data_IF_423854364854
#
_entry.id   IF_423854364854
#
_cell.length_a   1.000
_cell.length_b   1.000
_cell.length_c   1.000
_cell.angle_alpha   90.00
_cell.angle_beta   90.00
_cell.angle_gamma   90.00
#
_symmetry.space_group_name_H-M   'P 1'
#
loop_
_entity.id
_entity.type
_entity.pdbx_description
1 polymer ?
#
# COMPACT_ATOMS: atom_id res chain seq x y z
N UNK A 1 -32.70 48.03 41.74
CA UNK A 1 -31.53 47.96 40.60
C UNK A 1 -30.92 46.75 40.18
N UNK A 2 -31.25 46.06 39.48
CA UNK A 2 -31.31 44.45 39.04
C UNK A 2 -30.47 44.15 37.72
N UNK A 3 -29.73 43.03 37.54
CA UNK A 3 -28.56 42.64 36.49
C UNK A 3 -27.58 43.53 35.84
N UNK A 4 -27.05 42.18 34.54
CA UNK A 4 -26.92 41.14 34.80
C UNK A 4 -25.55 40.04 34.92
N UNK A 5 -25.67 39.15 35.48
CA UNK A 5 -24.71 38.22 36.07
C UNK A 5 -25.06 36.97 34.58
N UNK A 6 -25.46 37.44 33.30
CA UNK A 6 -26.30 36.41 32.22
C UNK A 6 -24.91 36.27 31.17
N UNK A 7 -24.24 36.72 31.57
CA UNK A 7 -23.57 36.78 30.34
C UNK A 7 -21.87 35.88 29.97
N UNK A 8 -22.23 35.34 31.09
CA UNK A 8 -20.77 34.51 31.20
C UNK A 8 -20.99 33.13 31.28
N UNK A 9 -22.12 32.43 31.32
CA UNK A 9 -22.73 31.15 30.54
C UNK A 9 -22.28 31.22 29.25
N UNK A 10 -22.92 32.07 28.49
CA UNK A 10 -23.31 31.87 27.08
C UNK A 10 -21.93 31.52 26.21
N UNK A 11 -20.57 32.29 26.94
CA UNK A 11 -19.36 32.05 26.30
C UNK A 11 -18.99 30.85 26.24
N UNK A 12 -19.23 30.06 27.13
CA UNK A 12 -18.29 28.57 27.58
C UNK A 12 -19.19 27.78 26.61
N UNK A 13 -20.48 27.96 26.39
CA UNK A 13 -21.07 26.77 25.35
C UNK A 13 -20.92 27.05 24.33
N UNK A 14 -20.49 28.14 23.56
CA UNK A 14 -20.06 28.37 22.30
C UNK A 14 -19.03 28.02 22.01
N UNK A 15 -17.69 28.11 23.04
CA UNK A 15 -16.15 27.59 22.67
C UNK A 15 -16.36 26.18 23.25
N UNK A 16 -17.31 25.18 23.95
CA UNK A 16 -17.02 23.46 24.03
C UNK A 16 -17.83 23.44 22.67
N UNK A 17 -18.60 24.24 22.03
CA UNK A 17 -19.35 23.90 20.66
C UNK A 17 -18.81 24.16 19.60
N UNK A 18 -17.71 24.74 19.55
CA UNK A 18 -16.33 25.38 18.52
C UNK A 18 -15.19 24.08 19.10
N UNK A 19 -15.09 23.76 19.87
CA UNK A 19 -13.88 22.48 20.07
C UNK A 19 -14.81 21.24 20.12
N UNK A 20 -15.46 20.70 19.87
CA UNK A 20 -16.28 19.94 19.41
C UNK A 20 -16.54 19.67 17.93
N UNK A 21 -16.90 20.71 16.86
CA UNK A 21 -16.52 20.35 15.69
C UNK A 21 -15.27 20.50 14.98
N UNK A 22 -14.06 20.89 15.54
CA UNK A 22 -12.66 21.03 14.91
C UNK A 22 -12.44 19.06 15.31
N UNK A 23 -13.02 18.81 16.45
CA UNK A 23 -12.60 16.92 16.73
C UNK A 23 -13.53 16.40 15.47
N UNK A 24 -14.54 16.57 14.97
CA UNK A 24 -15.15 15.69 13.90
C UNK A 24 -14.47 16.12 12.65
N UNK A 25 -13.85 17.00 12.39
CA UNK A 25 -13.31 17.20 10.65
C UNK A 25 -11.58 16.20 10.78
N UNK A 26 -11.40 16.12 12.27
CA UNK A 26 -10.05 15.42 11.78
C UNK A 26 -10.27 13.75 11.94
N UNK A 27 -11.79 13.01 12.06
CA UNK A 27 -12.08 11.50 11.40
C UNK A 27 -12.45 11.86 10.01
N UNK A 28 -11.16 12.50 9.33
CA UNK A 28 -10.77 12.32 8.02
C UNK A 28 -10.50 10.87 7.74
N UNK A 29 -11.28 10.13 7.32
CA UNK A 29 -10.52 8.69 6.37
C UNK A 29 -9.35 7.97 6.98
N UNK A 30 -9.28 7.07 7.68
CA UNK A 30 -8.24 6.21 7.99
C UNK A 30 -8.02 5.41 6.55
N UNK A 31 -7.66 6.03 5.57
CA UNK A 31 -7.50 5.04 4.55
C UNK A 31 -5.77 5.09 5.04
N UNK A 32 -5.23 3.94 4.76
CA UNK A 32 -4.09 3.76 5.00
C UNK A 32 -3.14 4.62 4.34
N UNK A 33 -2.18 4.95 5.18
CA UNK A 33 -1.32 5.70 4.32
C UNK A 33 -0.49 4.73 3.18
N UNK A 34 0.07 5.99 2.51
CA UNK A 34 0.53 5.20 1.29
C UNK A 34 1.81 5.63 2.11
N UNK A 35 2.74 4.68 1.71
CA UNK A 35 4.45 4.23 2.13
C UNK A 35 4.92 5.81 1.19
N UNK A 36 4.43 6.33 0.32
CA UNK A 36 4.60 7.32 -0.56
C UNK A 36 4.43 8.64 0.29
N UNK A 37 3.82 9.05 1.58
CA UNK A 37 3.39 9.74 1.85
C UNK A 37 4.16 10.50 2.75
N UNK A 38 4.48 11.85 2.76
CA UNK A 38 3.41 13.01 2.42
C UNK A 38 4.26 13.11 1.07
N UNK A 39 2.57 13.43 0.04
CA UNK A 39 2.66 13.57 -1.32
C UNK A 39 3.83 14.73 -1.89
N UNK A 40 3.93 15.87 -0.94
CA UNK A 40 4.66 17.16 -1.70
C UNK A 40 6.19 17.21 -1.34
N UNK A 41 6.58 16.25 -0.38
CA UNK A 41 7.73 16.48 -0.07
C UNK A 41 8.74 15.24 0.08
N UNK A 42 10.35 15.49 -0.75
CA UNK A 42 11.12 14.74 -0.59
C UNK A 42 11.59 14.07 0.72
N UNK A 43 11.69 12.53 0.45
CA UNK A 43 12.26 11.90 1.54
C UNK A 43 13.67 11.89 1.02
N UNK A 44 14.34 11.98 2.71
CA UNK A 44 15.61 11.96 2.89
C UNK A 44 16.23 10.58 3.18
N UNK A 45 17.03 10.19 2.44
CA UNK A 45 17.75 8.46 2.21
C UNK A 45 18.66 8.66 3.21
N UNK A 46 19.01 7.75 4.14
CA UNK A 46 20.57 7.71 4.14
C UNK A 46 21.24 7.00 3.48
N UNK A 47 22.45 7.57 2.68
CA UNK A 47 23.06 6.73 1.62
C UNK A 47 23.83 6.02 2.00
N UNK A 48 24.13 5.18 3.04
CA UNK A 48 25.02 3.78 3.69
C UNK A 48 23.52 3.11 3.27
N UNK A 49 24.00 1.79 2.45
CA UNK A 49 22.88 1.10 1.93
C UNK A 49 23.70 -0.19 2.31
N UNK A 50 23.23 -1.45 3.23
CA UNK A 50 23.79 -2.70 3.80
C UNK A 50 23.32 -4.04 2.05
N UNK A 51 24.23 -4.20 2.10
CA UNK A 51 23.82 -5.23 0.90
C UNK A 51 24.54 -6.79 1.65
N UNK A 52 23.42 -7.48 1.97
CA UNK A 52 23.50 -8.39 3.39
C UNK A 52 23.18 -9.87 1.99
N UNK A 53 23.83 -11.14 2.46
CA UNK A 53 23.59 -12.08 1.71
C UNK A 53 21.94 -12.55 2.61
N UNK A 54 20.97 -13.38 1.67
CA UNK A 54 20.22 -14.26 2.44
C UNK A 54 20.36 -14.75 3.73
N UNK A 55 21.35 -15.63 3.75
CA UNK A 55 21.87 -16.84 4.23
C UNK A 55 22.52 -16.29 5.37
N UNK A 56 23.01 -15.13 5.51
CA UNK A 56 23.62 -14.84 6.46
C UNK A 56 22.83 -13.68 7.41
N UNK A 57 21.62 -13.39 7.25
CA UNK A 57 20.46 -13.03 7.88
C UNK A 57 19.86 -14.06 8.88
N UNK A 58 20.40 -15.55 8.36
CA UNK A 58 19.97 -16.64 9.21
C UNK A 58 21.12 -16.89 10.30
N UNK A 59 22.12 -16.47 9.80
CA UNK A 59 23.60 -17.41 10.80
C UNK A 59 23.64 -15.94 11.50
N UNK A 60 23.03 -14.79 11.64
CA UNK A 60 23.95 -13.87 12.65
C UNK A 60 22.74 -13.18 13.37
N UNK A 61 22.31 -13.57 14.26
CA UNK A 61 21.64 -13.23 15.54
C UNK A 61 21.60 -11.84 15.71
N UNK A 62 22.59 -11.05 15.76
CA UNK A 62 22.66 -9.53 15.72
C UNK A 62 22.48 -8.66 14.36
N UNK A 63 22.72 -9.28 13.67
CA UNK A 63 22.15 -8.47 12.36
C UNK A 63 20.68 -8.84 12.16
N UNK A 64 19.89 -9.65 12.60
CA UNK A 64 18.53 -9.88 12.64
C UNK A 64 18.03 -8.98 13.68
N UNK A 65 18.38 -8.57 14.50
CA UNK A 65 17.99 -7.68 15.91
C UNK A 65 17.73 -6.34 15.25
N UNK A 66 19.11 -6.10 14.62
CA UNK A 66 19.48 -4.81 14.39
C UNK A 66 18.30 -4.47 12.93
N UNK A 67 18.24 -5.39 11.80
CA UNK A 67 17.24 -5.32 10.96
C UNK A 67 15.86 -5.36 11.82
N UNK A 68 15.68 -5.76 13.16
CA UNK A 68 13.83 -5.70 13.46
C UNK A 68 13.93 -4.76 13.88
N UNK A 69 15.29 -3.84 14.39
CA UNK A 69 15.10 -2.93 15.58
C UNK A 69 14.67 -2.13 14.54
N UNK A 70 15.18 -1.48 13.15
CA UNK A 70 14.65 -0.75 12.15
C UNK A 70 12.88 -0.63 12.20
N UNK A 71 12.14 -1.98 12.19
CA UNK A 71 10.56 -1.91 11.82
C UNK A 71 10.27 -1.64 13.43
N UNK A 72 10.61 -1.31 14.28
CA UNK A 72 10.14 -0.82 15.45
C UNK A 72 9.23 -0.07 15.49
N UNK A 73 9.76 1.22 14.61
CA UNK A 73 9.00 2.53 14.45
C UNK A 73 8.86 3.17 15.96
N UNK A 74 9.11 4.04 16.21
CA UNK A 74 9.36 4.75 17.43
C UNK A 74 9.22 6.32 17.01
N UNK A 75 10.04 6.40 16.00
CA UNK A 75 10.19 8.42 15.52
C UNK A 75 10.66 8.54 16.45
N UNK A 76 11.44 8.43 17.97
CA UNK A 76 11.98 9.03 18.54
C UNK A 76 13.67 9.86 17.72
N UNK A 77 13.94 10.49 18.27
CA UNK A 77 15.23 10.85 17.91
C UNK A 77 16.34 9.97 18.26
N UNK A 78 16.50 9.88 19.61
CA UNK A 78 17.20 9.04 19.84
C UNK A 78 16.98 6.75 19.04
N UNK A 79 16.11 6.89 18.92
CA UNK A 79 15.82 5.60 18.32
C UNK A 79 16.64 5.61 16.70
N UNK A 80 16.06 7.08 16.35
CA UNK A 80 16.57 7.15 14.93
C UNK A 80 18.21 7.29 14.65
N UNK A 81 18.78 8.06 16.00
CA UNK A 81 20.14 7.77 15.53
C UNK A 81 20.95 6.15 15.56
N UNK A 82 20.24 5.73 16.71
CA UNK A 82 20.55 4.33 16.81
C UNK A 82 19.98 3.59 15.71
N UNK A 83 19.78 3.43 14.44
CA UNK A 83 18.92 3.03 13.83
C UNK A 83 19.72 3.35 12.26
N UNK A 84 20.61 4.66 12.20
CA UNK A 84 21.53 4.95 11.46
C UNK A 84 22.66 4.74 11.86
N UNK A 85 23.36 4.25 12.86
CA UNK A 85 24.40 3.54 13.21
C UNK A 85 24.33 2.05 13.18
N UNK A 86 23.23 1.41 13.69
CA UNK A 86 23.06 0.42 12.92
C UNK A 86 23.28 -0.39 11.44
N UNK A 87 22.54 0.80 10.55
CA UNK A 87 22.79 0.54 9.17
C UNK A 87 24.50 1.24 8.89
N UNK A 88 24.63 1.69 9.31
CA UNK A 88 26.34 2.09 9.11
C UNK A 88 26.69 0.61 9.33
N UNK A 89 26.77 0.18 10.88
CA UNK A 89 27.51 -0.80 11.22
C UNK A 89 27.33 -2.21 10.29
N UNK A 90 26.23 -2.67 9.76
CA UNK A 90 25.95 -3.53 8.78
C UNK A 90 26.34 -3.23 7.77
N UNK A 91 26.17 -2.26 7.36
CA UNK A 91 27.19 -2.11 5.65
C UNK A 91 28.58 -2.06 5.61
N UNK A 92 28.99 -1.79 6.99
CA UNK A 92 30.35 -2.23 7.09
C UNK A 92 30.97 -3.31 6.94
N UNK A 93 30.23 -3.97 7.68
CA UNK A 93 30.54 -5.48 7.94
C UNK A 93 30.07 -6.47 6.92
N UNK A 94 29.12 -5.84 5.74
CA UNK A 94 28.96 -6.78 4.36
C UNK A 94 29.59 -6.63 3.48
N UNK A 95 29.94 -5.00 3.43
CA UNK A 95 30.72 -4.62 1.96
C UNK A 95 31.74 -5.49 1.31
N UNK A 96 32.55 -6.11 2.00
CA UNK A 96 33.83 -6.96 1.65
C UNK A 96 33.24 -7.90 0.69
N UNK A 97 32.07 -8.46 1.88
CA UNK A 97 31.79 -9.83 1.20
C UNK A 97 30.67 -9.75 0.30
N UNK A 98 29.79 -8.79 0.22
CA UNK A 98 29.00 -8.29 -1.25
C UNK A 98 29.24 -7.71 -2.58
N UNK A 99 31.23 -7.22 -2.10
CA UNK A 99 31.80 -7.17 -3.48
C UNK A 99 32.41 -8.06 -4.05
N UNK A 100 32.56 -9.08 -3.22
CA UNK A 100 33.87 -9.93 -3.67
C UNK A 100 32.52 -11.16 -4.38
N UNK A 101 31.18 -11.15 -4.43
CA UNK A 101 30.29 -12.15 -4.50
C UNK A 101 29.74 -11.50 -5.62
N UNK A 102 29.38 -9.92 -5.86
CA UNK A 102 28.71 -9.26 -6.85
C UNK A 102 29.87 -8.69 -7.44
N UNK A 103 31.12 -8.82 -7.58
CA UNK A 103 32.23 -8.23 -8.24
C UNK A 103 31.82 -6.73 -8.50
N UNK A 104 30.87 -6.22 -7.67
CA UNK A 104 30.71 -4.45 -7.83
C UNK A 104 29.69 -3.78 -6.61
N UNK A 105 30.39 -2.46 -6.19
CA UNK A 105 29.28 -2.11 -5.33
C UNK A 105 28.11 -1.70 -5.45
N UNK A 106 27.10 -2.16 -4.92
CA UNK A 106 25.53 -2.06 -5.50
C UNK A 106 25.10 -1.27 -4.53
N UNK A 107 25.29 -0.98 -3.52
CA UNK A 107 25.08 0.55 -3.00
C UNK A 107 25.47 1.68 -4.18
N UNK A 108 26.89 2.18 -4.52
CA UNK A 108 26.99 3.25 -4.99
C UNK A 108 26.12 3.30 -6.67
N UNK A 109 26.49 1.89 -6.88
CA UNK A 109 25.53 1.62 -8.25
C UNK A 109 23.95 2.03 -8.13
N UNK A 110 23.68 1.52 -6.93
CA UNK A 110 21.81 1.89 -7.11
C UNK A 110 21.59 3.55 -6.93
N UNK A 111 22.52 4.04 -6.34
CA UNK A 111 22.03 5.59 -6.27
C UNK A 111 22.41 6.13 -7.63
N UNK A 112 23.62 5.74 -7.91
CA UNK A 112 23.76 6.65 -9.57
C UNK A 112 22.82 5.87 -10.44
N UNK A 113 22.15 4.80 -10.54
CA UNK A 113 20.88 4.45 -11.43
C UNK A 113 20.37 5.50 -10.87
N UNK A 114 19.54 5.74 -9.79
CA UNK A 114 18.18 6.38 -9.36
C UNK A 114 18.59 8.00 -10.08
N UNK A 115 20.03 8.14 -9.86
CA UNK A 115 20.23 9.35 -9.99
C UNK A 115 20.51 9.69 -12.06
N UNK A 116 20.10 8.63 -12.27
CA UNK A 116 20.48 8.59 -14.01
C UNK A 116 19.09 8.74 -14.46
N UNK A 117 18.04 7.88 -13.60
CA UNK A 117 16.84 8.09 -13.75
C UNK A 117 15.99 9.69 -13.79
N UNK A 118 16.16 10.34 -12.44
CA UNK A 118 16.06 11.83 -12.39
C UNK A 118 16.78 12.20 -13.45
N UNK A 119 17.45 12.33 -14.16
CA UNK A 119 18.22 13.09 -14.71
C UNK A 119 17.37 12.96 -16.00
N UNK A 120 16.83 11.67 -16.42
CA UNK A 120 16.57 11.11 -17.67
C UNK A 120 15.06 11.99 -18.03
N UNK A 121 14.31 11.95 -16.93
CA UNK A 121 12.77 12.87 -17.02
C UNK A 121 12.85 14.41 -16.21
N UNK A 122 14.38 14.79 -15.87
CA UNK A 122 14.98 16.12 -15.81
C UNK A 122 14.05 16.78 -14.82
N UNK A 123 13.38 15.81 -13.57
CA UNK A 123 13.22 16.45 -12.34
C UNK A 123 13.85 17.00 -11.48
N UNK A 124 13.93 18.42 -11.07
CA UNK A 124 15.04 19.15 -10.35
C UNK A 124 14.78 18.70 -9.11
N UNK A 125 13.89 17.73 -8.49
CA UNK A 125 13.16 17.16 -7.11
C UNK A 125 12.86 15.96 -7.00
N UNK A 126 13.84 15.31 -6.93
CA UNK A 126 13.56 13.57 -6.88
C UNK A 126 12.85 13.37 -5.44
N UNK A 127 12.28 12.57 -5.80
CA UNK A 127 11.58 12.32 -4.30
C UNK A 127 12.26 11.46 -3.53
N UNK A 128 13.50 10.64 -3.73
CA UNK A 128 14.30 10.23 -2.68
C UNK A 128 15.62 11.36 -3.07
N UNK A 129 15.80 11.43 -2.38
CA UNK A 129 17.51 12.40 -2.07
C UNK A 129 18.29 11.39 -1.30
N UNK A 130 19.37 11.16 -1.82
CA UNK A 130 20.27 10.70 -0.54
C UNK A 130 21.13 11.00 0.01
N UNK A 131 21.28 11.76 1.17
CA UNK A 131 22.09 13.07 2.01
C UNK A 131 22.53 12.39 3.17
N UNK A 132 23.92 12.27 3.65
CA UNK A 132 23.67 12.37 5.44
C UNK A 132 22.97 13.28 6.30
N UNK A 133 22.36 14.31 5.55
CA UNK A 133 21.72 15.55 6.55
C UNK A 133 22.61 16.29 7.35
N UNK A 134 23.78 16.07 6.81
CA UNK A 134 25.01 17.00 7.52
C UNK A 134 25.62 16.05 9.03
N UNK A 135 25.77 15.03 8.59
CA UNK A 135 26.11 14.47 9.57
C UNK A 135 27.25 13.44 8.99
N UNK A 136 28.26 13.92 9.70
CA UNK A 136 29.53 13.17 8.54
C UNK A 136 29.97 11.62 9.73
N UNK A 137 30.03 10.70 9.08
CA UNK A 137 30.52 9.31 9.46
C UNK A 137 31.49 9.16 10.65
N UNK A 138 32.38 10.08 10.94
CA UNK A 138 32.70 10.46 12.19
C UNK A 138 31.97 11.28 13.54
N UNK A 139 31.00 11.94 13.34
CA UNK A 139 30.44 12.53 14.15
C UNK A 139 29.10 11.36 14.31
N UNK A 140 28.69 10.39 13.53
CA UNK A 140 27.98 9.50 13.88
C UNK A 140 28.35 8.62 15.08
N UNK A 141 29.98 7.98 14.38
CA UNK A 141 30.30 6.61 15.57
C UNK A 141 30.68 7.23 16.92
N UNK A 142 31.18 8.65 16.90
CA UNK A 142 31.47 9.39 18.46
C UNK A 142 30.43 9.76 18.85
N UNK A 143 29.08 9.41 18.79
CA UNK A 143 27.83 9.48 18.93
C UNK A 143 27.52 9.22 20.67
N UNK A 144 28.55 8.00 21.22
CA UNK A 144 28.26 7.49 22.54
C UNK A 144 29.61 8.86 23.55
N UNK A 145 30.35 9.30 23.23
CA UNK A 145 31.41 9.97 23.39
C UNK A 145 31.20 11.55 23.52
N UNK A 146 29.94 11.71 22.54
CA UNK A 146 29.01 13.12 22.91
C UNK A 146 28.91 13.77 24.13
N UNK A 147 28.80 14.89 24.34
CA UNK A 147 28.23 15.84 25.17
C UNK A 147 26.75 15.81 24.66
N UNK A 148 25.89 16.31 25.84
CA UNK A 148 24.36 16.57 26.26
C UNK A 148 24.15 17.50 24.78
N UNK A 149 25.04 18.00 25.06
CA UNK A 149 24.76 19.97 23.74
C UNK A 149 24.81 18.60 22.11
N UNK A 150 26.02 18.66 21.86
CA UNK A 150 26.45 18.13 20.50
C UNK A 150 25.64 16.99 20.23
N UNK A 151 25.44 15.89 21.22
CA UNK A 151 24.39 14.58 21.10
C UNK A 151 22.66 15.18 20.98
N UNK A 152 22.30 16.45 21.21
CA UNK A 152 20.92 16.60 20.95
C UNK A 152 21.09 17.10 19.66
N UNK A 153 22.05 17.97 19.01
CA UNK A 153 22.48 18.49 17.65
C UNK A 153 22.46 17.53 16.34
N UNK A 154 23.15 16.17 17.11
CA UNK A 154 23.26 14.86 16.40
C UNK A 154 21.80 14.18 16.20
N UNK A 155 21.09 14.17 17.42
CA UNK A 155 19.59 13.74 17.43
C UNK A 155 18.83 14.56 16.29
N UNK A 156 18.82 16.05 16.24
CA UNK A 156 18.14 16.85 15.47
C UNK A 156 18.45 16.73 13.95
N UNK A 157 19.59 16.45 13.68
CA UNK A 157 19.78 16.38 12.20
C UNK A 157 19.51 14.57 11.71
N UNK A 158 19.75 13.80 12.99
CA UNK A 158 19.41 12.36 12.46
C UNK A 158 17.61 12.34 12.05
N UNK A 159 17.01 13.52 13.02
CA UNK A 159 15.57 12.97 12.77
C UNK A 159 15.16 13.91 11.78
N UNK A 160 15.85 14.68 10.76
CA UNK A 160 15.49 14.23 9.21
C UNK A 160 15.76 13.37 8.03
N UNK A 161 16.44 12.36 8.75
CA UNK A 161 16.37 11.65 7.58
C UNK A 161 14.86 10.93 7.73
N UNK A 162 14.37 10.76 6.85
CA UNK A 162 12.97 9.74 6.96
C UNK A 162 12.88 8.10 6.48
N UNK A 163 14.23 7.90 5.73
CA UNK A 163 14.14 6.77 5.30
C UNK A 163 15.52 5.85 5.36
N UNK A 164 15.47 4.75 5.39
CA UNK A 164 16.65 3.79 5.42
C UNK A 164 16.13 2.34 4.04
N UNK A 165 17.56 2.24 3.80
CA UNK A 165 17.28 1.24 2.93
C UNK A 165 18.78 0.12 3.20
N UNK A 166 17.83 -1.38 2.88
CA UNK A 166 19.06 -1.87 3.36
C UNK A 166 18.58 -3.46 1.78
N UNK A 167 19.81 -3.78 1.17
CA UNK A 167 19.38 -5.12 0.37
C UNK A 167 19.68 -6.38 0.66
N UNK A 168 18.76 -7.13 0.66
CA UNK A 168 19.14 -8.47 0.49
C UNK A 168 18.91 -9.30 -0.66
N UNK A 169 20.22 -10.43 -0.92
CA UNK A 169 20.73 -11.05 -1.75
C UNK A 169 20.80 -12.80 -1.98
N UNK A 170 20.28 -13.31 -2.84
CA UNK A 170 20.43 -15.05 -3.08
C UNK A 170 20.53 -14.85 -4.22
N UNK A 171 21.75 -15.77 -4.62
CA UNK A 171 22.88 -16.58 -5.98
C UNK A 171 21.48 -17.52 -5.99
N UNK A 172 21.01 -17.43 -7.58
CA UNK A 172 20.49 -18.66 -8.52
C UNK A 172 21.41 -19.30 -8.90
N UNK A 173 21.08 -20.49 -9.43
CA UNK A 173 21.81 -21.24 -10.38
C UNK A 173 22.15 -20.52 -11.76
N UNK A 174 23.13 -20.41 -12.13
CA UNK A 174 23.57 -19.72 -13.53
C UNK A 174 24.46 -18.49 -12.94
N UNK A 175 24.24 -17.15 -13.78
CA UNK A 175 24.51 -15.72 -13.88
C UNK A 175 23.45 -14.82 -12.65
N UNK A 176 21.94 -15.78 -12.42
CA UNK A 176 21.43 -14.81 -11.72
C UNK A 176 21.29 -14.74 -10.27
N UNK A 177 20.87 -13.09 -10.12
CA UNK A 177 21.06 -12.87 -8.81
C UNK A 177 19.65 -12.84 -8.03
N UNK A 178 18.76 -12.96 -7.40
CA UNK A 178 17.82 -12.40 -6.66
C UNK A 178 18.36 -11.16 -5.61
N UNK A 179 17.80 -10.21 -5.87
CA UNK A 179 17.93 -9.13 -4.88
C UNK A 179 16.54 -8.32 -4.43
N UNK A 180 16.46 -8.39 -3.30
CA UNK A 180 15.32 -7.66 -3.01
C UNK A 180 15.78 -6.49 -1.74
N UNK A 181 15.49 -5.04 -2.33
CA UNK A 181 15.43 -3.65 -1.74
C UNK A 181 14.72 -3.36 -1.00
N UNK A 182 14.47 -3.24 0.22
CA UNK A 182 13.64 -2.57 1.29
C UNK A 182 13.95 -1.30 2.25
N UNK A 183 12.84 -0.28 1.80
CA UNK A 183 13.04 0.54 2.13
C UNK A 183 12.42 0.95 3.42
N UNK A 184 12.74 1.60 4.91
CA UNK A 184 11.91 1.39 5.87
C UNK A 184 11.74 3.06 6.48
N UNK A 185 10.49 3.02 6.96
CA UNK A 185 10.59 4.52 7.33
C UNK A 185 10.35 4.33 8.87
N UNK A 186 11.77 5.22 9.14
CA UNK A 186 12.52 5.32 10.54
C UNK A 186 11.51 6.03 11.36
N UNK A 187 10.50 7.10 11.28
CA UNK A 187 9.27 7.59 12.08
C UNK A 187 8.08 6.37 12.44
N UNK A 188 7.22 5.44 11.49
CA UNK A 188 6.52 4.41 11.80
C UNK A 188 7.19 3.01 11.55
N UNK A 189 8.28 2.62 10.95
CA UNK A 189 8.67 0.80 10.74
C UNK A 189 8.04 0.70 9.79
N UNK A 190 7.09 1.41 9.18
CA UNK A 190 6.65 1.00 7.89
C UNK A 190 7.50 0.46 7.03
N UNK A 191 7.50 -0.26 5.38
CA UNK A 191 8.68 -0.65 4.60
C UNK A 191 7.81 -1.35 3.39
N UNK A 192 8.46 -1.06 2.43
CA UNK A 192 8.02 -1.66 1.05
C UNK A 192 9.49 -2.11 0.31
N UNK A 193 9.21 -3.23 0.15
CA UNK A 193 10.00 -3.98 -0.57
C UNK A 193 10.12 -3.60 -2.45
N UNK A 194 10.99 -4.26 -2.73
CA UNK A 194 11.43 -4.16 -3.87
C UNK A 194 12.25 -5.86 -4.81
N UNK A 195 11.90 -6.36 -5.27
CA UNK A 195 12.27 -7.74 -5.49
C UNK A 195 12.52 -8.05 -6.99
N UNK A 196 13.61 -8.16 -7.34
CA UNK A 196 14.42 -8.38 -9.17
C UNK A 196 14.90 -9.84 -8.68
N UNK A 197 14.77 -10.46 -10.02
CA UNK A 197 15.49 -11.71 -10.52
C UNK A 197 16.63 -11.38 -11.81
N UNK A 198 17.41 -10.58 -11.77
CA UNK A 198 18.44 -10.68 -13.00
C UNK A 198 19.78 -10.63 -12.84
N UNK A 199 20.61 -10.99 -13.70
CA UNK A 199 22.30 -10.90 -13.67
C UNK A 199 22.67 -10.15 -12.78
N UNK A 200 23.91 -10.17 -12.13
CA UNK A 200 24.17 -9.40 -11.25
C UNK A 200 24.68 -8.00 -11.50
N UNK A 201 24.94 -7.94 -13.07
CA UNK A 201 25.30 -6.71 -13.50
C UNK A 201 24.52 -5.44 -13.90
N UNK A 202 23.17 -5.97 -14.31
CA UNK A 202 22.21 -5.34 -13.95
C UNK A 202 21.43 -5.29 -12.89
N UNK A 203 21.82 -5.52 -12.14
CA UNK A 203 20.88 -5.49 -10.77
C UNK A 203 20.36 -4.32 -10.25
N UNK A 204 21.60 -2.90 -10.16
CA UNK A 204 21.24 -2.16 -9.82
C UNK A 204 20.30 -0.85 -10.68
N UNK A 205 20.59 -1.49 -11.78
CA UNK A 205 19.62 -0.43 -12.69
C UNK A 205 18.00 -1.33 -12.71
N UNK A 206 18.19 -2.48 -12.44
CA UNK A 206 16.83 -3.32 -12.46
C UNK A 206 15.81 -2.69 -11.24
N UNK A 207 16.57 -2.67 -10.17
CA UNK A 207 16.10 -2.22 -8.32
C UNK A 207 15.96 -0.71 -9.10
N UNK A 208 16.82 -0.02 -9.13
CA UNK A 208 16.16 1.07 -9.83
C UNK A 208 15.10 2.13 -9.92
N UNK A 209 14.80 1.12 -11.23
CA UNK A 209 13.55 1.35 -11.81
C UNK A 209 12.42 0.93 -11.32
N UNK A 210 12.26 0.07 -10.97
CA UNK A 210 11.04 -0.11 -9.97
C UNK A 210 10.92 0.96 -8.72
N UNK A 211 11.96 1.14 -8.16
CA UNK A 211 12.13 2.07 -7.06
C UNK A 211 11.76 3.51 -7.77
N UNK A 212 12.24 4.03 -8.28
CA UNK A 212 11.85 4.74 -9.16
C UNK A 212 10.39 5.38 -9.91
N UNK A 213 10.36 4.32 -10.67
CA UNK A 213 8.79 4.00 -10.74
C UNK A 213 7.66 4.34 -9.88
N UNK A 214 8.43 3.78 -8.92
CA UNK A 214 6.73 3.50 -7.65
C UNK A 214 7.12 4.98 -7.01
N UNK A 215 8.28 5.91 -6.75
CA UNK A 215 8.23 6.90 -6.23
C UNK A 215 7.78 8.01 -7.03
N UNK A 216 8.17 7.91 -8.23
CA UNK A 216 7.70 9.25 -9.25
C UNK A 216 6.63 8.94 -10.00
N UNK A 217 6.14 7.65 -10.18
CA UNK A 217 5.05 7.29 -10.93
C UNK A 217 3.82 7.86 -10.07
N UNK A 218 2.79 8.38 -11.19
CA UNK A 218 0.78 8.47 -10.94
C UNK A 218 0.55 7.55 -9.64
N UNK A 219 0.38 8.49 -8.95
CA UNK A 219 -0.26 8.04 -7.81
C UNK A 219 -2.15 8.15 -7.78
N UNK A 220 -1.98 6.22 -8.31
CA UNK A 220 -3.85 5.73 -8.35
C UNK A 220 -4.76 6.53 -6.48
N UNK A 221 -5.78 6.85 -7.01
CA UNK A 221 -6.13 7.07 -5.37
C UNK A 221 -6.94 5.81 -5.25
N UNK A 222 -7.27 5.23 -4.15
CA UNK A 222 -7.86 3.60 -3.45
C UNK A 222 -8.75 3.44 -4.49
N UNK A 223 -9.09 2.28 -5.34
CA UNK A 223 -10.27 1.80 -6.52
C UNK A 223 -11.47 2.20 -5.09
N UNK A 224 -12.34 2.97 -5.82
CA UNK A 224 -13.85 2.90 -5.27
C UNK A 224 -14.94 1.91 -5.75
N UNK A 225 -15.16 1.03 -5.16
CA UNK A 225 -16.32 -0.02 -5.81
C UNK A 225 -17.50 1.26 -5.22
N UNK A 226 -17.62 1.17 -7.00
CA UNK A 226 -19.28 2.10 -7.42
C UNK A 226 -21.17 1.17 -6.10
N UNK A 227 -20.61 -0.06 -6.49
CA UNK A 227 -21.85 -1.12 -6.01
C UNK A 227 -21.20 -1.14 -4.11
N UNK A 228 -20.42 -0.12 -3.84
CA UNK A 228 -20.02 -0.83 -1.91
C UNK A 228 -21.29 -1.11 -1.18
N UNK A 229 -22.21 -0.14 -1.53
CA UNK A 229 -23.21 -0.16 -0.47
C UNK A 229 -24.22 -1.25 -1.10
N UNK A 230 -23.84 -1.85 -1.87
CA UNK A 230 -25.08 -3.33 -2.24
C UNK A 230 -24.20 -4.82 -1.87
N UNK A 231 -24.52 -5.59 -1.48
CA UNK A 231 -24.13 -6.79 -1.27
C UNK A 231 -24.48 -7.84 -2.49
N UNK A 232 -23.34 -8.38 -2.85
CA UNK A 232 -23.06 -9.69 -3.82
C UNK A 232 -23.34 -10.95 -2.63
N UNK A 233 -24.21 -11.54 -3.73
CA UNK A 233 -24.42 -13.17 -2.76
C UNK A 233 -23.87 -13.98 -3.85
N UNK A 234 -23.55 -15.15 -3.62
CA UNK A 234 -22.84 -16.54 -4.91
C UNK A 234 -24.45 -17.32 -5.03
N UNK A 235 -24.52 -18.06 -6.14
CA UNK A 235 -25.32 -19.12 -6.15
C UNK A 235 -25.63 -19.87 -5.20
N UNK A 236 -26.72 -20.26 -4.97
CA UNK A 236 -27.09 -21.35 -4.01
C UNK A 236 -25.33 -22.47 -4.05
N UNK A 237 -25.39 -23.33 -3.04
CA UNK A 237 -23.95 -24.12 -2.88
C UNK A 237 -24.51 -25.20 -3.55
N UNK A 238 -25.77 -25.96 -4.04
CA UNK A 238 -25.74 -26.96 -5.14
C UNK A 238 -25.99 -26.51 -6.49
N UNK A 239 -26.00 -25.22 -6.50
CA UNK A 239 -25.93 -24.67 -8.28
C UNK A 239 -24.56 -24.27 -8.57
N UNK A 240 -23.68 -24.17 -7.69
CA UNK A 240 -22.15 -23.71 -7.96
C UNK A 240 -21.44 -23.91 -9.11
N UNK A 241 -21.34 -25.07 -9.38
CA UNK A 241 -21.10 -25.50 -10.50
C UNK A 241 -21.48 -26.09 -11.92
N UNK A 242 -22.90 -25.73 -11.46
CA UNK A 242 -24.69 -26.28 -12.81
C UNK A 242 -24.96 -24.80 -13.25
N UNK A 243 -24.87 -25.00 -14.36
CA UNK A 243 -25.97 -24.19 -15.23
C UNK A 243 -27.95 -24.69 -14.80
N UNK A 244 -28.12 -23.35 -14.61
CA UNK A 244 -29.44 -23.58 -14.09
C UNK A 244 -30.35 -22.64 -14.58
N UNK A 245 -31.81 -23.22 -14.63
CA UNK A 245 -32.86 -22.10 -15.17
C UNK A 245 -33.30 -20.78 -14.84
N UNK A 246 -33.35 -19.59 -15.68
CA UNK A 246 -33.66 -18.18 -14.81
C UNK A 246 -35.22 -18.16 -14.25
N UNK A 247 -35.43 -19.22 -14.14
CA UNK A 247 -37.25 -19.12 -12.65
C UNK A 247 -36.37 -19.81 -11.30
N UNK A 248 -35.50 -20.98 -11.20
CA UNK A 248 -35.02 -21.11 -9.92
C UNK A 248 -33.41 -20.54 -9.45
N UNK A 249 -32.53 -19.33 -10.23
CA UNK A 249 -32.41 -18.37 -10.47
C UNK A 249 -32.69 -17.33 -9.31
N UNK A 250 -33.94 -16.74 -10.40
CA UNK A 250 -34.65 -15.62 -9.78
C UNK A 250 -35.24 -16.14 -8.10
N UNK A 251 -35.53 -17.22 -7.97
CA UNK A 251 -36.41 -18.05 -7.02
C UNK A 251 -35.71 -17.89 -5.68
N UNK A 252 -34.03 -18.32 -6.12
CA UNK A 252 -33.15 -18.54 -5.14
C UNK A 252 -32.55 -17.09 -4.71
N UNK A 253 -32.37 -16.03 -5.93
CA UNK A 253 -32.27 -14.65 -5.18
C UNK A 253 -33.44 -14.04 -4.18
N UNK A 254 -34.63 -14.57 -4.49
CA UNK A 254 -35.76 -13.89 -3.69
C UNK A 254 -36.23 -14.40 -2.82
N UNK A 255 -35.42 -15.45 -2.10
CA UNK A 255 -35.34 -16.02 -1.27
C UNK A 255 -34.63 -15.43 -0.33
N UNK A 256 -33.28 -14.60 -0.53
CA UNK A 256 -32.35 -14.50 0.32
C UNK A 256 -33.17 -12.99 0.26
N UNK A 257 -34.06 -12.26 -0.08
CA UNK A 257 -33.87 -10.91 -0.12
C UNK A 257 -33.03 -10.08 -0.85
N UNK A 258 -32.79 -10.71 -2.34
CA UNK A 258 -31.88 -10.76 -3.58
C UNK A 258 -33.07 -10.50 -4.66
N UNK A 259 -32.05 -9.94 -6.04
CA UNK A 259 -32.37 -10.07 -7.01
C UNK A 259 -31.24 -10.47 -8.08
N UNK A 260 -31.94 -10.96 -9.41
CA UNK A 260 -31.04 -11.13 -10.35
C UNK A 260 -30.10 -9.88 -10.49
N UNK A 261 -28.69 -9.85 -10.94
CA UNK A 261 -27.98 -8.32 -11.21
C UNK A 261 -28.56 -7.81 -12.42
N UNK A 262 -28.65 -6.40 -12.76
CA UNK A 262 -28.66 -5.76 -14.51
C UNK A 262 -27.80 -6.00 -15.40
N UNK A 263 -27.57 -6.10 -16.33
CA UNK A 263 -26.20 -5.97 -16.85
C UNK A 263 -25.36 -5.16 -16.19
N UNK A 264 -25.63 -3.52 -16.33
CA UNK A 264 -24.71 -2.80 -16.07
C UNK A 264 -24.14 -3.08 -14.36
N UNK A 265 -24.70 -3.75 -13.37
CA UNK A 265 -24.42 -4.06 -12.65
C UNK A 265 -23.37 -5.39 -12.48
N UNK A 266 -23.33 -6.03 -13.34
CA UNK A 266 -22.59 -7.20 -13.47
C UNK A 266 -21.32 -6.62 -14.01
N UNK A 267 -21.80 -5.92 -14.69
CA UNK A 267 -20.63 -5.14 -15.63
C UNK A 267 -19.26 -4.13 -14.72
N UNK A 268 -20.09 -3.45 -14.12
CA UNK A 268 -19.62 -2.79 -12.97
C UNK A 268 -18.67 -3.60 -11.44
N UNK A 269 -19.66 -4.69 -11.41
CA UNK A 269 -18.61 -5.75 -10.81
C UNK A 269 -17.52 -6.40 -10.87
N UNK A 270 -17.79 -6.87 -12.90
CA UNK A 270 -16.31 -7.40 -12.92
C UNK A 270 -15.80 -6.91 -13.44
N UNK A 271 -15.95 -5.26 -13.83
CA UNK A 271 -14.73 -4.21 -13.35
C UNK A 271 -13.62 -3.83 -12.11
N UNK A 272 -14.69 -3.74 -11.38
CA UNK A 272 -13.96 -3.93 -9.68
C UNK A 272 -13.22 -5.08 -8.97
N UNK A 273 -13.53 -6.35 -10.57
CA UNK A 273 -12.82 -7.28 -9.24
C UNK A 273 -13.57 -8.10 -8.41
N UNK A 274 -13.03 -9.45 -8.05
CA UNK A 274 -13.31 -10.70 -7.04
C UNK A 274 -13.03 -9.28 -5.61
N UNK A 275 -11.56 -8.99 -5.44
CA UNK A 275 -10.80 -8.62 -4.43
C UNK A 275 -11.57 -6.84 -4.43
N UNK A 276 -11.87 -6.15 -5.44
CA UNK A 276 -12.76 -4.91 -5.15
C UNK A 276 -14.05 -4.95 -4.60
N UNK A 277 -14.40 -6.34 -4.27
CA UNK A 277 -16.27 -6.16 -4.18
C UNK A 277 -17.26 -6.22 -4.88
N UNK A 278 -16.45 -6.66 -5.98
CA UNK A 278 -17.16 -7.17 -7.38
C UNK A 278 -17.69 -8.37 -7.73
N UNK A 279 -17.56 -9.09 -8.46
CA UNK A 279 -17.32 -10.48 -8.85
C UNK A 279 -16.24 -10.86 -10.03
N UNK A 280 -16.05 -12.40 -9.44
CA UNK A 280 -15.61 -13.07 -10.55
C UNK A 280 -16.57 -13.84 -11.79
N UNK A 281 -16.67 -13.32 -12.90
CA UNK A 281 -17.14 -13.67 -13.87
C UNK A 281 -16.39 -15.12 -14.77
N UNK A 282 -16.53 -16.65 -14.40
CA UNK A 282 -15.93 -17.08 -15.62
C UNK A 282 -15.79 -17.14 -17.38
N UNK A 283 -14.22 -17.29 -17.52
CA UNK A 283 -14.31 -16.75 -19.45
C UNK A 283 -15.19 -17.68 -19.84
N UNK A 284 -15.91 -17.23 -20.60
CA UNK A 284 -17.09 -17.64 -21.87
C UNK A 284 -18.43 -18.27 -21.03
N UNK A 285 -18.36 -17.68 -19.56
CA UNK A 285 -19.73 -17.63 -18.69
C UNK A 285 -20.63 -17.32 -19.21
N UNK A 286 -22.21 -17.86 -19.52
CA UNK A 286 -23.33 -17.09 -19.37
C UNK A 286 -24.16 -17.04 -18.38
N UNK A 287 -24.39 -15.94 -17.85
CA UNK A 287 -24.64 -15.14 -16.70
C UNK A 287 -26.15 -14.82 -16.62
N UNK A 288 -27.38 -15.37 -15.70
CA UNK A 288 -29.07 -14.73 -15.56
C UNK A 288 -28.61 -13.09 -15.10
N UNK A 289 -29.41 -12.36 -15.78
CA UNK A 289 -29.24 -10.79 -15.61
C UNK A 289 -31.04 -10.65 -15.44
N UNK A 290 -31.46 -9.68 -14.97
CA UNK A 290 -33.06 -9.23 -14.90
C UNK A 290 -33.46 -9.34 -16.49
N UNK A 291 -32.76 -8.61 -17.41
CA UNK A 291 -33.05 -8.81 -18.64
C UNK A 291 -33.21 -9.74 -19.61
N UNK A 292 -32.59 -11.21 -18.90
CA UNK A 292 -32.08 -12.14 -19.99
C UNK A 292 -31.24 -13.02 -19.15
N UNK A 293 -30.05 -12.87 -20.74
CA UNK A 293 -28.61 -13.70 -20.31
C UNK A 293 -27.04 -12.66 -20.44
N UNK A 294 -26.35 -12.94 -20.06
CA UNK A 294 -25.24 -12.11 -19.80
C UNK A 294 -24.18 -12.88 -20.57
N UNK A 295 -23.92 -12.59 -21.72
CA UNK A 295 -22.91 -13.90 -22.27
C UNK A 295 -21.13 -13.00 -21.94
N UNK A 296 -20.65 -13.42 -21.03
CA UNK A 296 -18.79 -12.82 -21.41
C UNK A 296 -18.24 -13.20 -22.26
N UNK A 297 -18.20 -13.78 -23.05
CA UNK A 297 -17.76 -14.31 -24.55
C UNK A 297 -17.85 -13.18 -25.33
N UNK A 298 -18.99 -12.36 -25.57
CA UNK A 298 -19.38 -11.77 -26.53
C UNK A 298 -18.40 -10.13 -26.25
N UNK A 299 -19.22 -8.87 -27.37
CA UNK A 299 -18.35 -8.10 -27.16
C UNK A 299 -19.79 -7.44 -26.29
N UNK A 300 -18.73 -5.77 -25.90
CA UNK A 300 -19.98 -5.14 -25.12
C UNK A 300 -20.94 -5.06 -25.54
N UNK A 301 -20.87 -4.56 -26.62
CA UNK A 301 -22.20 -4.10 -27.19
C UNK A 301 -23.76 -5.15 -27.61
N UNK A 302 -23.15 -6.69 -27.62
CA UNK A 302 -23.97 -7.64 -27.63
C UNK A 302 -23.71 -8.95 -26.21
N UNK A 303 -23.31 -8.38 -25.25
CA UNK A 303 -23.63 -9.47 -24.10
C UNK A 303 -24.76 -9.76 -23.57
N UNK A 304 -25.57 -8.80 -23.70
CA UNK A 304 -26.73 -9.11 -23.10
C UNK A 304 -28.08 -10.07 -24.40
N UNK A 305 -28.41 -11.02 -24.52
CA UNK A 305 -29.50 -11.78 -25.04
C UNK A 305 -30.60 -12.21 -24.30
N UNK A 306 -31.57 -11.98 -25.16
CA UNK A 306 -32.87 -12.03 -25.02
C UNK A 306 -33.03 -14.28 -23.99
N UNK A 307 -33.19 -14.35 -23.28
CA UNK A 307 -33.49 -15.53 -22.50
C UNK A 307 -34.91 -16.42 -23.19
N UNK A 308 -35.39 -16.91 -23.76
CA UNK A 308 -36.41 -17.51 -24.55
C UNK A 308 -36.84 -18.46 -23.97
N UNK A 309 -36.17 -18.96 -23.35
CA UNK A 309 -36.47 -20.59 -22.88
C UNK A 309 -35.99 -20.72 -21.25
N UNK A 310 -36.51 -19.78 -20.67
CA UNK A 310 -36.42 -19.18 -18.98
C UNK A 310 -36.31 -20.78 -18.15
N UNK A 311 -37.05 -21.85 -18.20
CA UNK A 311 -37.25 -22.73 -18.09
C UNK A 311 -36.15 -23.60 -17.66
N UNK A 312 -35.38 -23.94 -19.05
CA UNK A 312 -33.66 -24.31 -19.14
C UNK A 312 -33.08 -24.23 -18.76
N UNK A 313 -31.87 -25.01 -18.45
CA UNK A 313 -30.66 -25.11 -17.55
C UNK A 313 -29.31 -24.20 -18.56
N UNK A 314 -29.14 -23.24 -18.53
CA UNK A 314 -28.72 -21.98 -19.81
C UNK A 314 -27.90 -20.83 -19.10
N UNK A 315 -27.91 -21.07 -17.79
CA UNK A 315 -26.88 -19.69 -17.15
C UNK A 315 -26.61 -20.31 -15.42
N UNK A 316 -25.37 -19.73 -15.31
CA UNK A 316 -24.77 -19.25 -13.76
C UNK A 316 -25.83 -17.74 -13.50
N UNK A 317 -25.65 -17.76 -12.21
CA UNK A 317 -26.23 -16.37 -11.54
C UNK A 317 -25.43 -15.97 -10.68
N UNK A 318 -25.51 -14.85 -10.19
CA UNK A 318 -25.17 -13.90 -8.80
C UNK A 318 -26.19 -13.64 -8.32
N UNK A 319 -26.65 -12.96 -6.93
CA UNK A 319 -27.62 -12.48 -6.58
C UNK A 319 -26.91 -10.90 -5.91
N UNK A 320 -27.42 -9.76 -6.44
CA UNK A 320 -27.47 -8.77 -5.69
C UNK A 320 -28.35 -8.27 -4.96
N UNK A 321 -28.23 -7.69 -3.65
CA UNK A 321 -29.26 -7.24 -2.16
C UNK A 321 -28.93 -5.72 -2.30
N UNK A 322 -29.95 -5.11 -2.41
CA UNK A 322 -29.91 -3.39 -2.16
C UNK A 322 -29.74 -3.33 -0.39
N UNK A 323 -29.32 -2.53 -0.04
CA UNK A 323 -29.14 -2.25 1.16
C UNK A 323 -30.80 -1.26 1.55
N UNK A 324 -31.11 -2.08 2.60
CA UNK A 324 -32.46 -1.78 3.18
C UNK A 324 -32.59 -0.28 3.45
N UNK A 325 -33.71 0.89 2.80
CA UNK A 325 -33.83 2.27 3.10
C UNK A 325 -34.17 2.10 4.71
N UNK A 326 -33.56 2.32 5.44
CA UNK A 326 -33.94 2.48 6.92
C UNK A 326 -34.85 3.90 6.88
N UNK A 327 -34.13 4.78 6.08
CA UNK A 327 -34.90 6.42 6.26
C UNK A 327 -36.55 6.04 6.13
N UNK A 328 -36.94 5.38 5.01
CA UNK A 328 -38.25 5.20 4.98
C UNK A 328 -39.57 4.58 6.47
N UNK A 329 -38.60 3.96 7.19
CA UNK A 329 -39.40 3.54 8.80
C UNK A 329 -39.42 4.37 9.73
N UNK A 330 -39.05 5.55 9.56
CA UNK A 330 -38.68 6.80 10.59
C UNK A 330 -40.29 7.59 10.26
N UNK A 331 -41.07 7.81 9.46
CA UNK A 331 -41.83 8.43 9.19
C UNK A 331 -43.13 7.80 9.70
N UNK A 332 -43.48 6.81 9.44
CA UNK A 332 -44.94 5.85 10.10
C UNK A 332 -44.64 5.47 11.23
N UNK A 333 -43.80 5.89 12.28
CA UNK A 333 -44.06 6.32 13.96
C UNK A 333 -44.60 7.45 14.40
#
# INVERSE_FOLDING_TARGET
>A
MHAPIFYISTLRTLLHRAGALVLVLCCGLAGASDFRDPVGQPFLVWPNIPVVRATDLGDYEHDRKLFADLHTGKGDPATVLAALQAVDSLQAHHERTALAQLGRTLNTQLIGELDRQARRINTRSPKLRFEFAGITPEELQRASAADAKALGALRAKASRVALVAYITYTRLEGSLVQATATLVKLGSGESQSFTVTVPAPTLADALARDIFDYFQGTRFSQHQNPLAAREWLMAAPGHADQLVSREAAQRYCQSQNAALPTAGELETAEASGFYGGGVALRPTGVYHIQSGLYDTAQALADKVRANHIASVPNGHYYCIRNPVDTRAARVRR
#
